data_IF_580720310323
#
_entry.id   IF_580720310323
#
_cell.length_a   1.000
_cell.length_b   1.000
_cell.length_c   1.000
_cell.angle_alpha   90.00
_cell.angle_beta   90.00
_cell.angle_gamma   90.00
#
_symmetry.space_group_name_H-M   'P 1'
#
loop_
_entity.id
_entity.type
_entity.pdbx_description
1 polymer ?
#
# COMPACT_ATOMS: atom_id res chain seq x y z
N UNK A 1 11.04 -11.48 -17.15
CA UNK A 1 12.10 -11.63 -16.05
C UNK A 1 12.04 -10.88 -14.66
N UNK A 2 11.76 -12.07 -13.98
CA UNK A 2 11.12 -11.27 -12.38
C UNK A 2 12.06 -11.82 -11.20
N UNK A 3 12.74 -10.46 -11.24
CA UNK A 3 13.88 -10.81 -9.90
C UNK A 3 13.09 -10.80 -8.54
N UNK A 4 12.97 -11.72 -7.75
CA UNK A 4 12.64 -11.96 -6.27
C UNK A 4 13.65 -11.27 -5.83
N UNK A 5 13.48 -10.42 -5.20
CA UNK A 5 14.51 -10.01 -3.82
C UNK A 5 14.20 -10.40 -2.94
N UNK A 6 14.88 -11.71 -2.59
CA UNK A 6 15.03 -12.33 -1.28
C UNK A 6 15.56 -11.63 0.08
N UNK A 7 14.91 -11.05 0.90
CA UNK A 7 15.08 -10.74 1.98
C UNK A 7 15.77 -11.37 2.47
N UNK A 8 17.11 -11.79 2.74
CA UNK A 8 17.36 -11.96 4.03
C UNK A 8 17.25 -11.89 5.48
N UNK A 9 16.63 -12.16 5.97
CA UNK A 9 15.69 -12.27 7.55
C UNK A 9 17.34 -12.79 8.10
N UNK A 10 18.36 -12.43 8.62
CA UNK A 10 19.33 -13.06 9.31
C UNK A 10 18.43 -13.62 10.88
N UNK A 11 18.26 -14.96 10.80
CA UNK A 11 17.62 -15.66 12.01
C UNK A 11 18.51 -15.56 13.03
N UNK A 12 18.82 -14.69 13.65
CA UNK A 12 19.90 -15.09 15.40
C UNK A 12 19.40 -16.11 15.77
N UNK A 13 19.86 -17.29 14.86
CA UNK A 13 19.93 -18.88 15.80
C UNK A 13 20.37 -18.77 17.40
N UNK A 14 19.27 -18.80 18.10
CA UNK A 14 19.65 -19.10 19.27
C UNK A 14 20.32 -20.67 19.36
N UNK A 15 21.48 -20.36 19.27
CA UNK A 15 21.89 -22.23 20.02
C UNK A 15 22.14 -21.98 21.12
N UNK A 16 21.13 -22.68 21.73
CA UNK A 16 21.75 -23.55 23.36
C UNK A 16 22.63 -24.23 23.31
N UNK A 17 23.87 -23.54 23.96
CA UNK A 17 25.00 -24.46 23.86
C UNK A 17 25.08 -26.02 24.83
N UNK A 18 24.83 -26.78 24.19
CA UNK A 18 24.92 -28.28 24.72
C UNK A 18 26.13 -28.22 25.64
N UNK A 19 26.13 -28.00 26.63
CA UNK A 19 27.22 -28.08 27.98
C UNK A 19 27.23 -29.81 28.06
N UNK A 20 28.25 -30.55 28.06
CA UNK A 20 28.12 -32.15 27.94
C UNK A 20 27.86 -32.78 29.49
N UNK A 21 26.74 -33.34 29.26
CA UNK A 21 26.41 -34.05 30.82
C UNK A 21 28.05 -35.00 31.23
N UNK A 22 28.45 -35.12 32.38
CA UNK A 22 29.10 -36.51 32.81
C UNK A 22 28.34 -35.91 34.35
N UNK A 23 27.72 -37.12 34.50
CA UNK A 23 27.97 -37.63 36.03
C UNK A 23 27.82 -37.40 37.39
N UNK A 24 26.26 -37.80 38.19
CA UNK A 24 26.07 -37.36 39.07
C UNK A 24 25.39 -36.15 39.67
N UNK A 25 25.02 -35.70 40.20
CA UNK A 25 23.64 -35.36 41.26
C UNK A 25 22.72 -34.09 40.82
N UNK A 26 21.75 -34.33 41.17
CA UNK A 26 20.66 -32.87 41.45
C UNK A 26 19.92 -32.69 40.19
N UNK A 27 18.95 -32.49 40.04
CA UNK A 27 17.72 -31.72 39.50
C UNK A 27 18.55 -30.82 38.07
N UNK A 28 17.90 -31.40 36.92
CA UNK A 28 18.18 -30.01 35.82
C UNK A 28 17.59 -28.66 36.08
N UNK A 29 17.71 -27.80 37.03
CA UNK A 29 16.99 -26.76 36.95
C UNK A 29 17.59 -25.72 36.38
N UNK A 30 16.32 -26.12 35.07
CA UNK A 30 16.47 -24.87 33.73
C UNK A 30 16.67 -23.59 34.48
N UNK A 31 17.31 -23.08 35.75
CA UNK A 31 16.93 -21.82 36.34
C UNK A 31 17.89 -21.42 35.60
N UNK A 32 17.83 -20.35 34.60
CA UNK A 32 18.60 -19.10 33.82
C UNK A 32 18.82 -18.13 35.68
N UNK A 33 20.35 -18.30 35.35
CA UNK A 33 20.95 -17.19 35.98
C UNK A 33 20.13 -15.90 36.01
N UNK A 34 20.16 -15.24 36.94
CA UNK A 34 19.36 -13.98 37.39
C UNK A 34 19.72 -12.97 36.41
N UNK A 35 20.96 -13.26 35.79
CA UNK A 35 21.84 -11.96 35.18
C UNK A 35 21.07 -12.42 33.93
N UNK A 36 21.53 -13.41 33.74
CA UNK A 36 20.67 -14.22 32.03
C UNK A 36 19.27 -13.66 31.91
N UNK A 37 18.46 -13.67 33.16
CA UNK A 37 17.14 -13.51 33.31
C UNK A 37 16.79 -11.45 33.29
N UNK A 38 17.86 -10.99 33.80
CA UNK A 38 17.83 -9.56 33.66
C UNK A 38 18.13 -9.12 31.87
N UNK A 39 19.23 -9.68 31.19
CA UNK A 39 19.61 -9.23 30.39
C UNK A 39 18.15 -9.41 29.08
N UNK A 40 17.70 -10.49 29.21
CA UNK A 40 16.58 -11.42 28.18
C UNK A 40 15.40 -10.24 28.51
N UNK A 41 14.81 -9.65 29.77
CA UNK A 41 14.21 -8.47 29.95
C UNK A 41 14.75 -7.84 29.11
N UNK A 42 15.47 -7.12 29.68
CA UNK A 42 16.33 -5.84 29.03
C UNK A 42 15.99 -5.81 27.36
N UNK A 43 16.48 -6.93 26.77
CA UNK A 43 16.31 -6.85 25.56
C UNK A 43 14.77 -7.37 24.40
N UNK A 44 13.99 -7.90 25.33
CA UNK A 44 12.68 -7.99 25.34
C UNK A 44 11.88 -6.65 25.53
N UNK A 45 11.95 -5.86 26.20
CA UNK A 45 12.25 -4.38 26.57
C UNK A 45 12.07 -3.15 25.20
N UNK A 46 13.29 -3.67 25.06
CA UNK A 46 14.19 -2.81 23.50
C UNK A 46 13.30 -3.05 22.64
N UNK A 47 13.03 -4.34 22.13
CA UNK A 47 12.50 -5.24 20.92
C UNK A 47 10.47 -4.82 21.04
N UNK A 48 10.20 -4.91 22.72
CA UNK A 48 8.72 -3.74 22.36
C UNK A 48 8.69 -2.65 21.57
N UNK A 49 9.20 -1.91 22.39
CA UNK A 49 9.72 -0.34 22.20
C UNK A 49 9.82 0.16 20.86
N UNK A 50 10.70 -0.82 20.29
CA UNK A 50 10.58 -1.01 18.80
C UNK A 50 9.95 -1.16 17.74
N UNK A 51 8.74 -1.87 18.57
CA UNK A 51 7.61 -2.73 17.43
C UNK A 51 6.46 -1.60 17.79
N UNK A 52 6.05 -0.88 18.94
CA UNK A 52 5.32 0.05 19.07
C UNK A 52 5.92 0.94 18.27
N UNK A 53 6.95 2.02 18.16
CA UNK A 53 7.44 3.01 17.27
C UNK A 53 7.10 2.63 15.56
N UNK A 54 7.16 0.88 15.45
CA UNK A 54 6.90 0.72 13.97
C UNK A 54 5.16 1.05 13.72
N UNK A 55 4.13 0.30 15.46
CA UNK A 55 3.40 0.16 14.60
C UNK A 55 2.21 1.61 14.32
N UNK A 56 2.95 2.60 14.75
CA UNK A 56 1.80 3.56 14.72
C UNK A 56 2.28 3.92 12.96
N UNK A 57 3.38 4.60 12.33
CA UNK A 57 3.03 4.44 11.15
C UNK A 57 2.66 3.27 10.36
N UNK A 58 2.67 1.97 10.71
CA UNK A 58 2.20 1.14 9.79
C UNK A 58 0.60 1.39 9.91
N UNK A 59 0.01 1.52 11.13
CA UNK A 59 -1.29 2.17 10.87
C UNK A 59 -1.72 3.22 9.91
N UNK A 60 -1.67 4.14 9.68
CA UNK A 60 -1.36 5.19 9.07
C UNK A 60 -0.94 4.84 7.49
N UNK A 61 -0.32 4.02 7.35
CA UNK A 61 0.27 3.45 5.83
C UNK A 61 -1.21 2.49 5.57
N UNK A 62 -1.77 2.26 6.40
CA UNK A 62 -2.69 1.11 6.05
C UNK A 62 -4.02 2.11 5.89
N UNK A 63 -4.33 2.91 6.83
CA UNK A 63 -5.25 3.79 6.61
C UNK A 63 -5.34 4.75 5.37
N UNK A 64 -4.00 5.22 4.77
CA UNK A 64 -3.83 6.10 3.37
C UNK A 64 -4.29 4.95 1.92
N UNK A 65 -3.99 3.55 2.42
CA UNK A 65 -4.24 2.79 1.52
C UNK A 65 -5.53 2.34 1.35
N UNK A 66 -6.47 2.40 2.40
CA UNK A 66 -7.86 2.31 2.40
C UNK A 66 -8.03 3.55 1.48
N UNK A 67 -8.18 4.55 1.86
CA UNK A 67 -8.49 5.53 1.40
C UNK A 67 -7.94 5.77 -0.21
N UNK A 68 -7.33 5.36 -0.67
CA UNK A 68 -6.97 5.27 -2.15
C UNK A 68 -7.75 4.46 -2.91
N UNK A 69 -7.85 2.97 -1.98
CA UNK A 69 -9.61 2.01 -2.76
C UNK A 69 -10.35 2.83 -2.81
N UNK A 70 -11.01 2.93 -1.52
CA UNK A 70 -12.44 3.75 -1.21
C UNK A 70 -12.18 5.15 -2.40
N UNK A 71 -11.50 5.43 -2.75
CA UNK A 71 -10.83 6.80 -3.90
C UNK A 71 -11.32 6.18 -5.43
N UNK A 72 -10.65 5.11 -5.37
CA UNK A 72 -10.65 4.37 -7.16
C UNK A 72 -12.11 3.39 -7.07
N UNK A 73 -12.93 2.98 -5.82
CA UNK A 73 -14.24 2.65 -6.29
C UNK A 73 -15.16 3.25 -6.56
N UNK A 74 -14.87 4.27 -6.24
CA UNK A 74 -15.95 5.71 -5.82
C UNK A 74 -15.78 5.99 -7.54
N UNK A 75 -14.58 6.32 -8.00
CA UNK A 75 -14.36 6.48 -9.18
C UNK A 75 -14.64 5.55 -10.02
N UNK A 76 -14.70 4.33 -10.08
CA UNK A 76 -14.66 3.02 -10.81
C UNK A 76 -16.53 3.23 -11.07
N UNK A 77 -17.30 3.83 -10.38
CA UNK A 77 -19.02 3.56 -10.12
C UNK A 77 -19.55 5.56 -10.91
N UNK A 78 -19.12 5.73 -10.74
CA UNK A 78 -18.95 7.34 -11.49
C UNK A 78 -18.56 7.12 -13.09
N UNK A 79 -17.69 6.52 -13.16
CA UNK A 79 -17.48 6.07 -14.73
C UNK A 79 -18.37 4.52 -15.21
N UNK A 80 -18.85 3.66 -14.38
CA UNK A 80 -19.77 2.68 -14.76
C UNK A 80 -21.25 3.11 -15.16
N UNK A 81 -21.72 4.26 -13.75
CA UNK A 81 -22.76 4.40 -13.90
C UNK A 81 -23.28 5.87 -15.41
N UNK A 82 -22.11 6.23 -15.95
CA UNK A 82 -22.50 7.08 -17.16
C UNK A 82 -23.68 6.22 -18.02
N UNK A 83 -24.51 7.15 -18.43
CA UNK A 83 -25.76 7.08 -19.60
C UNK A 83 -25.26 5.83 -20.74
N UNK A 84 -25.85 5.19 -20.88
CA UNK A 84 -25.64 4.33 -22.35
C UNK A 84 -26.90 4.70 -23.21
N UNK A 85 -26.42 5.19 -24.24
CA UNK A 85 -27.69 5.19 -25.17
C UNK A 85 -27.93 3.23 -25.95
N UNK A 86 -28.39 3.12 -26.70
CA UNK A 86 -29.79 2.33 -26.76
C UNK A 86 -28.55 1.05 -27.62
N UNK A 87 -27.52 1.61 -27.96
CA UNK A 87 -26.89 0.81 -28.52
C UNK A 87 -25.67 0.18 -27.57
N UNK A 88 -26.06 0.32 -26.11
CA UNK A 88 -25.59 -0.57 -24.74
C UNK A 88 -24.06 0.87 -24.75
N UNK A 89 -23.91 1.90 -25.82
CA UNK A 89 -22.31 2.57 -25.94
C UNK A 89 -22.67 3.59 -24.65
N UNK A 90 -21.72 4.19 -23.99
CA UNK A 90 -21.29 4.97 -23.18
C UNK A 90 -22.28 6.51 -23.68
N UNK A 91 -22.84 7.69 -23.34
CA UNK A 91 -22.81 8.49 -23.70
C UNK A 91 -21.91 9.53 -23.31
N UNK A 92 -21.07 10.32 -24.57
CA UNK A 92 -19.69 10.67 -24.05
C UNK A 92 -19.79 12.08 -23.45
N UNK A 93 -21.38 12.35 -23.60
CA UNK A 93 -21.29 13.49 -22.61
C UNK A 93 -21.48 13.01 -20.95
N UNK A 94 -21.99 11.79 -20.97
CA UNK A 94 -22.03 11.88 -19.47
C UNK A 94 -20.74 10.89 -18.74
N UNK A 95 -20.27 10.44 -19.93
CA UNK A 95 -18.19 10.36 -19.80
C UNK A 95 -17.61 11.25 -19.40
N UNK A 96 -18.03 12.51 -20.01
CA UNK A 96 -17.32 13.67 -19.80
C UNK A 96 -17.55 14.29 -18.32
N UNK A 97 -18.94 14.22 -17.87
CA UNK A 97 -19.22 14.08 -16.68
C UNK A 97 -18.66 13.98 -15.56
N UNK A 98 -18.94 12.56 -15.56
CA UNK A 98 -17.90 11.64 -14.63
C UNK A 98 -16.65 11.99 -14.61
N UNK A 99 -15.64 12.33 -15.71
CA UNK A 99 -14.51 12.89 -15.99
C UNK A 99 -14.17 14.24 -15.23
N UNK A 100 -14.93 15.53 -15.64
CA UNK A 100 -15.12 16.60 -14.98
C UNK A 100 -15.15 16.06 -13.14
N UNK A 101 -15.76 15.20 -12.47
CA UNK A 101 -15.60 14.77 -10.94
C UNK A 101 -14.50 14.41 -10.54
N UNK A 102 -14.06 13.71 -11.24
CA UNK A 102 -12.52 12.90 -11.32
C UNK A 102 -11.59 13.73 -10.86
N UNK A 103 -11.46 15.14 -12.04
CA UNK A 103 -10.06 15.72 -12.94
C UNK A 103 -9.91 16.51 -11.44
N UNK A 104 -10.16 17.04 -10.77
CA UNK A 104 -10.19 17.76 -9.53
C UNK A 104 -8.92 16.95 -8.30
N UNK A 105 -9.52 16.03 -8.46
CA UNK A 105 -9.17 14.57 -7.28
C UNK A 105 -7.71 14.12 -7.63
N UNK A 106 -7.78 14.30 -9.37
CA UNK A 106 -6.89 13.80 -10.02
C UNK A 106 -5.17 14.70 -10.36
N UNK A 107 -5.66 16.09 -10.60
CA UNK A 107 -5.12 17.23 -11.39
C UNK A 107 -4.30 17.84 -10.09
N UNK A 108 -4.96 18.49 -9.18
CA UNK A 108 -4.33 18.86 -7.91
C UNK A 108 -3.49 18.21 -6.95
N UNK A 109 -2.04 18.99 -7.26
CA UNK A 109 -1.07 18.89 -6.46
C UNK A 109 -1.54 18.43 -4.86
N UNK A 110 -2.53 19.22 -4.78
CA UNK A 110 -2.99 19.75 -3.17
C UNK A 110 -4.37 18.53 -2.75
N UNK A 111 -4.62 18.15 -3.73
CA UNK A 111 -5.70 16.97 -3.40
C UNK A 111 -5.19 16.21 -2.34
N UNK A 112 -6.27 14.99 -1.27
CA UNK A 112 -5.76 14.26 -0.87
C UNK A 112 -5.37 13.44 -1.03
N UNK A 113 -5.53 12.89 -2.74
CA UNK A 113 -5.36 11.61 -3.38
C UNK A 113 -3.85 12.02 -3.24
N UNK A 114 -3.41 13.00 -3.96
CA UNK A 114 -2.04 13.50 -4.30
C UNK A 114 -1.35 13.53 -3.36
N UNK A 115 -1.70 14.40 -1.58
CA UNK A 115 -0.54 14.28 -1.05
C UNK A 115 -0.84 12.50 -0.47
N UNK A 116 -1.92 11.83 -0.45
CA UNK A 116 -1.98 10.52 0.20
C UNK A 116 -0.73 9.54 -0.71
N UNK A 117 -0.49 9.60 -1.21
CA UNK A 117 0.18 8.94 -2.73
C UNK A 117 1.79 9.26 -2.21
N UNK A 118 1.71 10.40 -2.36
CA UNK A 118 2.96 11.24 -1.76
C UNK A 118 3.57 10.87 -0.27
N UNK A 119 2.47 10.40 0.76
CA UNK A 119 3.03 9.96 1.87
C UNK A 119 3.63 8.64 1.81
N UNK A 120 2.58 7.77 1.35
CA UNK A 120 2.80 6.51 0.95
C UNK A 120 4.58 6.18 0.15
N UNK A 121 4.87 6.84 -0.92
CA UNK A 121 5.98 6.95 -1.16
C UNK A 121 7.25 7.77 -0.32
N UNK A 122 7.08 8.71 0.12
CA UNK A 122 8.03 9.02 1.00
C UNK A 122 8.06 7.94 2.11
N UNK A 123 7.18 7.02 2.73
CA UNK A 123 7.06 6.08 3.53
C UNK A 123 7.97 4.73 2.85
N UNK A 124 8.27 4.62 1.63
CA UNK A 124 8.60 3.67 0.90
C UNK A 124 8.10 2.04 0.55
N UNK A 125 6.41 2.51 0.95
CA UNK A 125 5.16 1.33 0.98
C UNK A 125 5.55 0.35 -0.53
N UNK A 126 5.45 -0.46 -0.35
CA UNK A 126 5.71 -1.33 -1.72
C UNK A 126 4.82 -0.92 -2.79
N UNK A 127 5.25 -1.14 -3.99
CA UNK A 127 4.22 -0.98 -5.08
C UNK A 127 3.92 0.24 -5.39
N UNK A 128 3.72 1.15 -4.26
CA UNK A 128 3.27 2.78 -4.77
C UNK A 128 3.91 3.38 -6.15
N UNK A 129 4.92 3.08 -6.53
CA UNK A 129 5.14 3.73 -8.00
C UNK A 129 4.29 3.02 -9.19
N UNK A 130 4.14 1.78 -8.95
CA UNK A 130 2.59 1.48 -9.80
C UNK A 130 1.66 2.15 -9.92
N UNK A 131 1.31 2.74 -8.57
CA UNK A 131 -0.27 3.45 -7.95
C UNK A 131 0.07 4.49 -8.92
N UNK A 132 1.47 5.42 -8.66
CA UNK A 132 1.89 6.70 -9.41
C UNK A 132 1.38 6.38 -11.01
N UNK A 133 2.28 5.31 -11.60
CA UNK A 133 1.85 5.38 -13.08
C UNK A 133 0.63 5.30 -13.03
N UNK A 134 -0.26 4.29 -12.65
CA UNK A 134 -1.79 3.90 -13.37
C UNK A 134 -2.50 5.22 -12.64
N UNK A 135 -2.01 6.79 -12.12
CA UNK A 135 -2.08 7.71 -11.82
C UNK A 135 -2.09 8.34 -13.30
N UNK A 136 -1.19 8.21 -13.46
CA UNK A 136 -0.42 9.07 -14.67
C UNK A 136 -0.83 8.82 -16.23
N UNK A 137 -1.29 7.38 -16.29
CA UNK A 137 -2.21 7.42 -17.29
C UNK A 137 -3.26 7.14 -17.87
N UNK A 138 -4.33 6.91 -16.29
CA UNK A 138 -5.50 7.66 -16.34
C UNK A 138 -5.99 9.05 -16.70
N UNK A 139 -4.67 9.67 -15.80
CA UNK A 139 -4.43 11.35 -16.40
C UNK A 139 -4.61 11.74 -17.92
N UNK A 140 -3.78 10.86 -18.88
CA UNK A 140 -3.50 10.50 -19.90
C UNK A 140 -5.00 10.28 -21.12
N UNK A 141 -5.56 8.85 -20.65
CA UNK A 141 -6.92 8.88 -21.07
C UNK A 141 -7.91 9.79 -20.57
N UNK A 142 -8.21 10.34 -19.39
CA UNK A 142 -9.29 11.20 -19.36
C UNK A 142 -9.00 12.77 -19.99
N UNK A 143 -8.11 12.77 -20.73
CA UNK A 143 -7.45 13.95 -21.65
C UNK A 143 -8.31 13.42 -23.06
N UNK A 144 -7.62 12.43 -23.04
CA UNK A 144 -8.38 12.14 -24.34
C UNK A 144 -9.79 11.95 -25.01
N UNK A 145 -10.49 11.99 -23.57
CA UNK A 145 -12.03 11.98 -23.73
C UNK A 145 -12.75 13.77 -23.94
N UNK A 146 -10.98 14.75 -23.01
CA UNK A 146 -11.71 15.97 -23.74
C UNK A 146 -11.43 16.47 -24.87
N UNK A 147 -10.09 16.23 -25.62
CA UNK A 147 -9.40 16.35 -26.79
C UNK A 147 -10.37 15.68 -28.21
N UNK A 148 -11.28 14.86 -27.72
CA UNK A 148 -11.63 14.12 -29.16
C UNK A 148 -12.81 14.45 -29.45
N UNK A 149 -13.41 15.57 -29.02
CA UNK A 149 -15.02 16.07 -29.52
C UNK A 149 -15.33 15.86 -30.80
N UNK A 150 -14.25 15.97 -31.94
CA UNK A 150 -14.36 15.86 -33.34
C UNK A 150 -14.40 14.35 -33.74
N UNK A 151 -14.07 13.48 -33.02
CA UNK A 151 -13.59 11.80 -33.30
C UNK A 151 -15.39 11.24 -33.08
N UNK A 152 -15.76 11.37 -32.37
CA UNK A 152 -17.12 11.25 -32.10
C UNK A 152 -18.29 11.43 -32.46
N UNK A 153 -18.41 12.51 -33.08
CA UNK A 153 -19.44 13.29 -34.22
C UNK A 153 -19.69 12.44 -35.39
N UNK A 154 -18.63 11.52 -35.80
CA UNK A 154 -18.34 11.39 -37.04
C UNK A 154 -18.86 10.30 -37.31
N UNK A 155 -19.80 9.91 -38.21
CA UNK A 155 -20.10 8.66 -38.89
C UNK A 155 -21.41 7.81 -37.59
N UNK A 156 -22.59 7.63 -37.44
CA UNK A 156 -23.38 6.98 -38.24
C UNK A 156 -23.55 7.23 -39.34
N UNK A 157 -23.48 6.13 -39.69
CA UNK A 157 -23.65 5.79 -41.50
C UNK A 157 -24.88 4.58 -41.12
#
# INVERSE_FOLDING_TARGET
MSGTVAVELSSSSLHPRQLGTTGDGLETSHALSMKMICTNKQQLQKTVGRLEKMQSPMRKQRDDLLFLVATMDEWIKILHESERGHSGVPVLRSVKEGCNDITPGLNSNNSELNQTVQRLSKASVPRIAHVQKCLKDLRKEIRVVFDNENTFNGKIC
#
